data_IF_215687249344
#
_entry.id   IF_215687249344
#
_cell.length_a   1.000
_cell.length_b   1.000
_cell.length_c   1.000
_cell.angle_alpha   90.00
_cell.angle_beta   90.00
_cell.angle_gamma   90.00
#
_symmetry.space_group_name_H-M   'P 1'
#
loop_
_entity.id
_entity.type
_entity.pdbx_description
1 polymer ?
#
# COMPACT_ATOMS: atom_id res chain seq x y z
N UNK A 1 15.96 -39.92 61.95
CA UNK A 1 14.81 -39.96 60.67
C UNK A 1 13.67 -39.57 60.66
N UNK A 2 13.89 -38.32 59.71
CA UNK A 2 14.32 -37.79 58.95
C UNK A 2 13.59 -36.56 58.38
N UNK A 3 13.79 -35.30 58.71
CA UNK A 3 13.08 -34.09 58.64
C UNK A 3 13.61 -33.48 57.45
N UNK A 4 11.59 -33.82 56.79
CA UNK A 4 11.63 -33.07 55.50
C UNK A 4 10.72 -31.86 55.38
N UNK A 5 12.33 -31.13 55.34
CA UNK A 5 11.42 -29.03 55.51
C UNK A 5 11.67 -29.17 53.94
N UNK A 6 10.48 -28.86 53.03
CA UNK A 6 10.16 -28.48 51.85
C UNK A 6 10.48 -27.29 52.00
N UNK A 7 11.56 -26.41 51.80
CA UNK A 7 11.40 -24.89 51.98
C UNK A 7 11.10 -24.39 50.04
N UNK A 8 9.48 -23.66 50.26
CA UNK A 8 8.79 -23.21 49.21
C UNK A 8 9.86 -21.79 48.83
N UNK A 9 10.69 -22.37 47.86
CA UNK A 9 11.56 -21.03 47.58
C UNK A 9 10.58 -21.08 46.49
N UNK A 10 9.54 -19.42 46.93
CA UNK A 10 9.28 -18.71 45.98
C UNK A 10 10.09 -17.79 45.00
N UNK A 11 10.14 -18.44 43.38
CA UNK A 11 11.41 -17.40 42.99
C UNK A 11 10.06 -16.53 42.45
N UNK A 12 10.58 -15.25 43.27
CA UNK A 12 10.69 -13.98 42.47
C UNK A 12 10.96 -13.88 40.95
N UNK A 13 10.23 -14.00 40.18
CA UNK A 13 10.66 -13.82 38.90
C UNK A 13 10.53 -12.20 39.03
N UNK A 14 11.78 -10.88 39.20
CA UNK A 14 12.07 -9.89 38.96
C UNK A 14 11.58 -9.88 37.17
N UNK A 15 11.02 -9.17 36.79
CA UNK A 15 10.27 -9.06 35.74
C UNK A 15 11.32 -7.76 35.43
N UNK A 16 12.32 -8.07 34.70
CA UNK A 16 13.06 -6.85 34.31
C UNK A 16 12.10 -6.26 32.91
N UNK A 17 11.26 -5.17 33.66
CA UNK A 17 11.38 -3.75 32.79
C UNK A 17 12.21 -3.12 31.73
N UNK A 18 12.51 -4.15 30.34
CA UNK A 18 12.99 -3.73 29.35
C UNK A 18 12.29 -2.13 28.65
N UNK A 19 13.07 -0.92 29.11
CA UNK A 19 12.85 0.12 28.86
C UNK A 19 12.50 0.95 27.29
N UNK A 20 11.08 0.14 26.52
CA UNK A 20 10.98 0.33 25.56
C UNK A 20 10.97 1.79 24.79
N UNK A 21 11.86 2.27 24.09
CA UNK A 21 11.93 3.73 23.42
C UNK A 21 10.40 4.28 23.06
N UNK A 22 9.33 3.03 22.64
CA UNK A 22 8.44 3.42 21.80
C UNK A 22 7.34 2.50 22.68
N UNK A 23 5.90 3.31 23.11
CA UNK A 23 5.19 2.49 23.26
C UNK A 23 4.24 1.48 22.46
N UNK A 24 3.74 0.37 23.36
CA UNK A 24 2.92 -0.62 22.50
C UNK A 24 1.57 0.01 22.11
N UNK A 25 1.64 0.01 20.82
CA UNK A 25 0.06 -0.05 20.03
C UNK A 25 -1.08 -0.46 20.66
N UNK A 26 -2.19 -0.24 20.71
CA UNK A 26 -3.56 -0.84 21.01
C UNK A 26 -3.86 -0.66 19.45
N UNK A 27 -4.99 -1.78 19.33
CA UNK A 27 -5.80 -1.84 18.25
C UNK A 27 -6.33 -0.74 17.43
N UNK A 28 -7.04 0.03 18.40
CA UNK A 28 -7.39 1.81 18.33
C UNK A 28 -5.87 2.21 17.77
N UNK A 29 -4.97 2.61 18.67
CA UNK A 29 -4.20 3.47 17.52
C UNK A 29 -3.59 3.59 16.45
N UNK A 30 -3.74 2.09 16.28
CA UNK A 30 -3.04 1.47 14.67
C UNK A 30 -4.07 1.65 13.76
N UNK A 31 -5.76 1.62 13.97
CA UNK A 31 -6.83 2.15 13.06
C UNK A 31 -7.00 3.46 12.97
N UNK A 32 -6.42 4.52 13.94
CA UNK A 32 -6.06 6.24 13.66
C UNK A 32 -4.93 6.49 12.91
N UNK A 33 -4.16 5.67 12.61
CA UNK A 33 -2.63 5.85 12.51
C UNK A 33 -3.17 6.18 10.46
N UNK A 34 -2.56 7.67 10.05
CA UNK A 34 -3.34 7.90 8.54
C UNK A 34 -1.38 7.66 8.25
N UNK A 35 -0.73 6.62 8.03
CA UNK A 35 0.49 6.24 7.31
C UNK A 35 0.40 6.31 5.98
N UNK A 36 -0.83 6.42 5.27
CA UNK A 36 -0.69 6.37 3.43
C UNK A 36 -0.49 8.16 3.37
N UNK A 37 0.62 8.45 2.23
CA UNK A 37 1.13 9.61 2.15
C UNK A 37 0.71 9.99 0.51
N UNK A 38 0.05 11.38 0.83
CA UNK A 38 -0.40 12.06 -0.64
C UNK A 38 0.69 13.19 -1.13
N UNK A 39 0.46 12.95 -2.87
CA UNK A 39 1.47 13.49 -3.27
C UNK A 39 0.60 14.44 -4.38
N UNK A 40 0.91 15.42 -4.90
CA UNK A 40 0.66 16.36 -5.58
C UNK A 40 1.46 16.20 -7.04
N UNK A 41 0.85 15.62 -7.91
CA UNK A 41 1.79 15.65 -9.28
C UNK A 41 1.16 16.49 -10.46
N UNK A 42 1.96 17.00 -10.95
CA UNK A 42 1.62 17.48 -12.15
C UNK A 42 1.64 16.70 -13.03
N UNK A 43 0.68 16.84 -14.10
CA UNK A 43 0.68 16.32 -15.54
C UNK A 43 0.77 17.32 -16.71
N UNK A 44 1.60 17.66 -17.18
CA UNK A 44 1.94 18.35 -18.45
C UNK A 44 0.99 18.05 -19.60
N UNK A 45 0.53 16.55 -19.96
CA UNK A 45 -0.27 16.23 -21.37
C UNK A 45 -1.54 16.97 -20.94
N UNK A 46 -2.12 16.85 -19.85
CA UNK A 46 -3.19 17.61 -18.99
C UNK A 46 -3.41 19.01 -18.69
N UNK A 47 -2.60 19.69 -18.48
CA UNK A 47 -2.09 21.05 -18.02
C UNK A 47 -3.16 21.14 -16.95
N UNK A 48 -2.57 20.09 -15.92
CA UNK A 48 -3.37 19.87 -14.60
C UNK A 48 -2.77 19.10 -13.12
N UNK A 49 -2.82 19.48 -12.15
CA UNK A 49 -2.52 18.52 -11.06
C UNK A 49 -3.88 17.61 -10.65
N UNK A 50 -2.98 16.16 -10.23
CA UNK A 50 -3.86 15.26 -9.31
C UNK A 50 -3.34 15.40 -8.47
N UNK A 51 -4.12 14.63 -7.55
CA UNK A 51 -3.13 13.96 -6.19
C UNK A 51 -3.54 12.82 -6.04
N UNK A 52 -2.57 12.32 -5.48
CA UNK A 52 -1.71 10.69 -5.69
C UNK A 52 -1.57 9.92 -4.52
N UNK A 53 -2.01 8.88 -3.91
CA UNK A 53 -1.81 8.52 -2.78
C UNK A 53 -1.20 7.00 -2.82
N UNK A 54 -0.52 6.62 -1.93
CA UNK A 54 0.37 5.49 -1.45
C UNK A 54 -0.93 4.20 -1.70
N UNK A 55 -0.50 2.79 -1.99
CA UNK A 55 -1.55 1.47 -1.98
C UNK A 55 -1.74 1.64 -0.16
N UNK A 56 -2.91 1.51 0.02
CA UNK A 56 -2.79 0.03 1.52
C UNK A 56 -2.33 -0.83 1.56
N UNK A 57 -2.67 -1.65 2.40
CA UNK A 57 -1.98 -3.41 2.35
C UNK A 57 -3.02 -3.94 1.55
N UNK A 58 -4.15 -3.67 1.68
CA UNK A 58 -5.26 -4.63 0.81
C UNK A 58 -5.31 -4.37 -0.99
N UNK A 59 -4.94 -2.62 -0.79
CA UNK A 59 -4.40 -2.37 -2.49
C UNK A 59 -3.75 -3.07 -3.10
N UNK A 60 -2.27 -3.15 -2.23
CA UNK A 60 -1.12 -3.49 -2.49
C UNK A 60 -1.72 -5.38 -2.98
N UNK A 61 -2.02 -6.20 -1.77
CA UNK A 61 -2.85 -7.15 -2.06
C UNK A 61 -3.34 -7.78 -3.36
N UNK A 62 -4.13 -6.80 -3.60
CA UNK A 62 -4.96 -6.91 -5.27
C UNK A 62 -4.48 -6.45 -6.31
N UNK A 63 -3.18 -5.70 -6.07
CA UNK A 63 -2.18 -5.23 -7.35
C UNK A 63 -1.73 -6.50 -7.18
N UNK A 64 -0.67 -7.44 -6.28
CA UNK A 64 -0.45 -8.38 -6.36
C UNK A 64 -1.25 -9.90 -7.23
N UNK A 65 -2.07 -9.86 -6.88
CA UNK A 65 -3.08 -10.92 -7.74
C UNK A 65 -3.55 -10.18 -9.11
N UNK A 66 -3.59 -9.33 -9.41
CA UNK A 66 -3.93 -8.46 -10.66
C UNK A 66 -2.59 -8.83 -11.64
N UNK A 67 -1.10 -8.44 -10.74
CA UNK A 67 -0.11 -8.88 -11.72
C UNK A 67 0.43 -10.29 -11.82
N UNK A 68 -0.21 -11.22 -10.87
CA UNK A 68 -0.02 -13.20 -11.07
C UNK A 68 -1.40 -13.10 -12.12
N UNK A 69 -2.71 -12.29 -12.56
CA UNK A 69 -3.57 -13.19 -13.05
C UNK A 69 -3.42 -12.61 -14.41
N UNK A 70 -2.57 -11.19 -14.57
CA UNK A 70 -2.06 -10.55 -16.05
C UNK A 70 -0.37 -11.65 -16.22
N UNK A 71 -0.06 -12.10 -15.72
CA UNK A 71 1.10 -13.06 -16.19
C UNK A 71 0.67 -14.32 -16.66
N UNK A 72 -0.48 -15.24 -16.01
CA UNK A 72 -0.76 -16.14 -16.23
C UNK A 72 -2.36 -16.12 -17.64
N UNK A 73 -2.64 -14.99 -18.12
CA UNK A 73 -3.76 -14.73 -19.01
C UNK A 73 -3.36 -13.62 -19.99
N UNK A 74 -1.99 -13.58 -20.28
CA UNK A 74 -1.47 -12.53 -21.13
C UNK A 74 -2.53 -11.40 -20.94
N UNK A 75 -2.99 -11.06 -19.77
CA UNK A 75 -3.60 -9.47 -20.15
C UNK A 75 -2.96 -7.93 -20.11
N UNK A 76 -3.39 -7.61 -21.04
CA UNK A 76 -2.78 -6.25 -21.25
C UNK A 76 -2.15 -5.53 -20.19
N UNK A 77 -0.87 -5.38 -19.86
CA UNK A 77 -0.56 -4.07 -18.63
C UNK A 77 -1.25 -2.58 -18.97
N UNK A 78 -1.96 -2.37 -19.95
CA UNK A 78 -2.50 -1.18 -19.56
C UNK A 78 -3.49 -0.89 -18.72
N UNK A 79 -4.04 -2.20 -18.76
CA UNK A 79 -5.71 -2.52 -17.48
C UNK A 79 -5.43 -2.24 -16.21
N UNK A 80 -3.76 -3.11 -15.83
CA UNK A 80 -3.22 -2.84 -14.61
C UNK A 80 -3.12 -1.51 -14.62
N UNK A 81 -2.30 -0.66 -14.89
CA UNK A 81 -2.11 0.91 -15.06
C UNK A 81 -3.23 1.22 -14.29
N UNK A 82 -4.27 1.27 -15.44
CA UNK A 82 -5.73 2.22 -15.14
C UNK A 82 -6.15 1.69 -13.33
N UNK A 83 -5.97 0.55 -13.39
CA UNK A 83 -6.90 -0.07 -12.31
C UNK A 83 -6.03 0.77 -11.18
N UNK A 84 -4.52 0.45 -11.10
CA UNK A 84 -3.91 0.69 -10.42
C UNK A 84 -4.21 2.87 -9.74
N UNK A 85 -4.63 3.80 -11.08
CA UNK A 85 -4.40 4.94 -11.36
C UNK A 85 -6.05 5.32 -10.80
N UNK A 86 -6.74 4.29 -11.10
CA UNK A 86 -8.40 4.14 -10.22
C UNK A 86 -7.88 3.82 -8.88
N UNK A 87 -7.58 3.63 -8.48
CA UNK A 87 -6.99 2.87 -6.76
C UNK A 87 -6.34 4.21 -6.03
N UNK A 88 -5.61 4.83 -6.56
CA UNK A 88 -4.54 5.56 -6.00
C UNK A 88 -4.97 7.45 -6.10
N UNK A 89 -5.45 7.56 -7.53
CA UNK A 89 -5.94 9.15 -7.59
C UNK A 89 -7.16 9.46 -6.56
N UNK A 90 -6.77 10.57 -6.05
CA UNK A 90 -7.41 10.98 -5.07
C UNK A 90 -7.46 12.62 -5.23
N UNK A 91 -8.16 13.67 -4.21
CA UNK A 91 -8.39 14.81 -4.12
C UNK A 91 -7.36 15.08 -2.88
N UNK A 92 -7.31 16.75 -2.36
CA UNK A 92 -6.70 17.29 -1.34
C UNK A 92 -6.75 16.31 0.03
N UNK A 93 -7.87 16.07 0.39
CA UNK A 93 -8.27 15.03 1.54
C UNK A 93 -7.74 13.14 1.56
N UNK A 94 -6.92 13.06 0.38
CA UNK A 94 -7.09 11.68 0.30
C UNK A 94 -7.94 10.60 -0.03
N UNK A 95 -9.29 11.47 -0.58
CA UNK A 95 -10.10 10.91 -0.65
C UNK A 95 -10.52 10.49 -2.50
N UNK A 96 -10.44 9.29 -2.75
CA UNK A 96 -10.38 8.81 -3.92
C UNK A 96 -11.36 8.94 -5.15
N UNK A 97 -10.95 9.56 -6.23
CA UNK A 97 -11.83 9.81 -7.12
C UNK A 97 -12.77 9.08 -8.18
N UNK A 98 -12.02 7.79 -7.94
CA UNK A 98 -12.68 6.84 -8.95
C UNK A 98 -12.67 5.35 -8.26
N UNK A 99 -13.92 4.41 -8.59
CA UNK A 99 -14.06 3.29 -7.91
C UNK A 99 -13.49 2.72 -8.96
N UNK A 100 -12.17 1.87 -8.33
CA UNK A 100 -11.29 0.93 -9.64
C UNK A 100 -12.18 -0.41 -9.20
N UNK A 101 -13.83 -0.85 -8.35
CA UNK A 101 -14.02 -1.78 -8.62
C UNK A 101 -15.33 -1.70 -9.94
N UNK A 102 -15.53 -0.54 -10.42
CA UNK A 102 -16.62 -0.57 -11.32
C UNK A 102 -15.72 -0.05 -12.90
N UNK A 103 -16.23 -1.34 -13.62
CA UNK A 103 -15.50 -1.49 -15.23
C UNK A 103 -15.40 -0.48 -15.60
N UNK A 104 -16.76 0.80 -15.24
CA UNK A 104 -16.61 1.92 -15.96
C UNK A 104 -15.73 2.71 -16.42
N UNK A 105 -15.55 2.68 -14.79
CA UNK A 105 -14.20 4.18 -14.39
C UNK A 105 -13.04 3.21 -14.80
N UNK A 106 -12.86 2.05 -14.56
CA UNK A 106 -11.48 1.30 -15.54
C UNK A 106 -10.93 1.40 -16.71
N UNK A 107 -12.00 1.42 -17.39
CA UNK A 107 -11.85 1.41 -19.04
C UNK A 107 -11.91 3.09 -19.38
N UNK A 108 -13.13 3.67 -18.79
CA UNK A 108 -12.43 4.95 -19.39
C UNK A 108 -11.12 5.96 -18.96
N UNK A 109 -10.41 5.21 -17.93
CA UNK A 109 -9.41 5.48 -17.43
C UNK A 109 -7.66 5.04 -18.18
N UNK A 110 -8.33 3.50 -18.95
CA UNK A 110 -7.60 3.00 -19.55
C UNK A 110 -7.49 3.56 -21.07
N UNK A 111 -8.70 3.76 -21.67
CA UNK A 111 -8.38 4.96 -22.76
C UNK A 111 -8.02 6.37 -22.77
N UNK A 112 -7.26 6.60 -21.62
CA UNK A 112 -6.07 7.82 -21.51
C UNK A 112 -4.96 7.35 -22.33
N UNK A 113 -4.16 8.41 -22.52
CA UNK A 113 -2.76 8.49 -22.58
C UNK A 113 -1.68 7.30 -22.00
N UNK A 114 -1.31 7.03 -22.16
CA UNK A 114 -0.23 5.51 -21.96
C UNK A 114 0.48 6.51 -20.78
N UNK A 115 1.08 7.80 -21.20
CA UNK A 115 2.76 8.47 -20.90
C UNK A 115 2.18 9.31 -19.49
N UNK A 116 1.30 9.71 -19.30
CA UNK A 116 0.56 10.45 -18.29
C UNK A 116 0.27 8.86 -16.94
N UNK A 117 -0.35 8.29 -17.34
CA UNK A 117 -0.66 6.75 -16.67
C UNK A 117 0.79 6.56 -16.03
N UNK A 118 1.59 6.02 -16.90
CA UNK A 118 2.76 5.76 -16.63
C UNK A 118 3.85 6.94 -15.19
N UNK A 119 3.64 7.87 -15.38
CA UNK A 119 3.64 8.79 -14.75
C UNK A 119 3.56 8.76 -13.41
N UNK A 120 2.01 8.60 -12.82
CA UNK A 120 0.90 8.42 -12.03
C UNK A 120 1.92 7.36 -11.59
N UNK A 121 1.62 6.49 -12.50
CA UNK A 121 1.93 5.09 -11.64
C UNK A 121 3.32 4.92 -10.94
N UNK A 122 4.55 5.30 -11.45
CA UNK A 122 5.72 5.58 -11.00
C UNK A 122 5.43 6.34 -9.73
N UNK A 123 4.91 6.95 -9.38
CA UNK A 123 4.10 7.76 -8.36
C UNK A 123 4.07 6.90 -6.82
N UNK A 124 2.96 6.15 -7.49
CA UNK A 124 2.21 5.15 -6.60
C UNK A 124 2.81 3.83 -6.45
N UNK A 125 3.44 3.66 -7.11
CA UNK A 125 4.85 2.76 -6.75
C UNK A 125 5.86 3.54 -5.57
N UNK A 126 6.34 4.16 -6.01
CA UNK A 126 7.10 5.29 -4.88
C UNK A 126 6.45 5.50 -3.64
N UNK A 127 5.27 6.29 -3.70
CA UNK A 127 4.40 6.28 -2.67
C UNK A 127 4.07 5.21 -1.58
N UNK A 128 3.97 3.75 -2.45
CA UNK A 128 3.78 2.78 -1.69
C UNK A 128 5.29 1.74 -0.98
N UNK A 129 6.40 2.14 -1.22
CA UNK A 129 7.50 1.45 -0.45
C UNK A 129 8.24 0.84 -2.07
N UNK A 130 7.87 0.54 -2.90
CA UNK A 130 8.13 -0.49 -4.14
C UNK A 130 8.94 -0.40 -4.65
N UNK A 131 10.27 -0.81 -4.87
CA UNK A 131 11.43 -0.25 -5.44
C UNK A 131 11.14 -0.18 -6.72
N UNK A 132 12.43 0.23 -7.60
CA UNK A 132 12.35 0.23 -9.02
C UNK A 132 12.19 -1.01 -9.47
N UNK A 133 12.98 -2.15 -9.10
CA UNK A 133 13.14 -3.55 -9.88
C UNK A 133 11.63 -3.36 -9.81
N UNK A 134 10.79 -4.16 -9.12
CA UNK A 134 9.27 -4.32 -9.68
C UNK A 134 8.75 -2.92 -10.60
N UNK A 135 8.76 -2.01 -9.93
CA UNK A 135 8.55 -1.00 -11.34
C UNK A 135 8.97 -1.60 -13.03
N UNK A 136 9.74 -1.81 -12.69
CA UNK A 136 10.58 -2.38 -14.39
C UNK A 136 10.01 -3.80 -15.21
N UNK A 137 9.84 -4.58 -14.08
CA UNK A 137 8.83 -5.52 -14.42
C UNK A 137 7.89 -5.46 -15.10
N UNK A 138 6.96 -4.24 -14.46
CA UNK A 138 5.73 -3.98 -15.10
C UNK A 138 5.97 -3.17 -16.51
N UNK A 139 7.10 -2.93 -16.66
CA UNK A 139 6.98 -1.76 -17.56
C UNK A 139 7.96 -2.58 -18.92
N UNK A 140 8.71 -3.94 -18.42
CA UNK A 140 9.13 -4.92 -19.62
C UNK A 140 8.09 -5.88 -19.95
N UNK A 141 8.22 -6.00 -21.41
CA UNK A 141 7.03 -6.44 -22.57
C UNK A 141 5.95 -5.73 -23.01
#
# INVERSE_FOLDING_TARGET
>A
MSDDQYVDGEVEVEEEESENEYPVLSAQDIRVVEDVMVEKLFIPEWKGHVYVRGMTGSQRDYFDGLISEAEKKGFAKAKVRATVACMCLCDGEGKRLFNYRKKEHVEDMGKRSAYPLDRIFAVIMRLSGLSSEEFSEIRGN
#
